data_IF_522219518314
#
_entry.id   IF_522219518314
#
_cell.length_a   1.000
_cell.length_b   1.000
_cell.length_c   1.000
_cell.angle_alpha   90.00
_cell.angle_beta   90.00
_cell.angle_gamma   90.00
#
_symmetry.space_group_name_H-M   'P 1'
#
loop_
_entity.id
_entity.type
_entity.pdbx_description
1 polymer ?
#
# COMPACT_ATOMS: atom_id res chain seq x y z
N UNK A 1 47.50 38.23 38.62
CA UNK A 1 47.21 37.00 37.89
C UNK A 1 45.63 36.55 38.00
N UNK A 2 45.17 37.23 37.21
CA UNK A 2 43.62 36.30 37.59
C UNK A 2 42.77 37.17 36.19
N UNK A 3 43.21 37.44 34.89
CA UNK A 3 41.93 37.59 33.88
C UNK A 3 42.54 37.38 32.37
N UNK A 4 43.27 36.44 32.35
CA UNK A 4 43.78 35.90 30.98
C UNK A 4 42.89 35.08 30.54
N UNK A 5 42.30 34.27 31.16
CA UNK A 5 41.24 32.88 30.30
C UNK A 5 40.17 33.19 30.09
N UNK A 6 39.39 34.25 30.86
CA UNK A 6 37.91 34.97 30.37
C UNK A 6 37.11 34.81 28.98
N UNK A 7 38.05 34.84 28.50
CA UNK A 7 37.57 34.65 26.68
C UNK A 7 37.71 33.42 26.29
N UNK A 8 38.75 32.25 26.70
CA UNK A 8 38.37 30.99 26.17
C UNK A 8 37.64 30.29 27.42
N UNK A 9 37.39 30.54 28.54
CA UNK A 9 36.24 30.08 28.99
C UNK A 9 35.10 30.33 28.23
N UNK A 10 34.52 31.57 28.16
CA UNK A 10 33.11 32.21 27.26
C UNK A 10 33.35 31.21 25.87
N UNK A 11 34.08 31.17 25.39
CA UNK A 11 34.36 30.46 24.32
C UNK A 11 34.04 28.69 24.07
N UNK A 12 34.97 28.12 25.35
CA UNK A 12 34.44 26.76 25.26
C UNK A 12 32.89 26.50 25.97
N UNK A 13 32.16 27.75 26.80
CA UNK A 13 31.03 27.39 27.23
C UNK A 13 30.00 27.62 25.73
N UNK A 14 30.71 28.20 24.75
CA UNK A 14 29.60 28.95 23.89
C UNK A 14 29.47 27.74 22.68
N UNK A 15 31.05 27.08 22.93
CA UNK A 15 31.04 25.85 22.21
C UNK A 15 30.17 24.60 22.35
N UNK A 16 29.83 24.06 24.17
CA UNK A 16 29.10 22.84 24.53
C UNK A 16 27.96 23.96 24.34
N UNK A 17 27.52 24.96 24.22
CA UNK A 17 26.44 25.40 23.86
C UNK A 17 25.73 24.77 22.16
N UNK A 18 26.81 25.62 21.66
CA UNK A 18 26.20 25.15 20.05
C UNK A 18 26.35 23.53 20.07
N UNK A 19 27.12 22.94 20.61
CA UNK A 19 26.94 21.27 20.50
C UNK A 19 25.33 20.60 20.60
N UNK A 20 25.08 21.51 22.05
CA UNK A 20 23.93 20.91 22.84
C UNK A 20 22.70 21.73 21.71
N UNK A 21 22.69 22.90 20.65
CA UNK A 21 22.17 23.06 20.43
C UNK A 21 21.75 22.20 19.18
N UNK A 22 23.10 21.75 18.30
CA UNK A 22 23.05 21.07 16.89
C UNK A 22 22.68 19.56 17.29
N UNK A 23 22.66 18.61 18.62
CA UNK A 23 22.40 17.46 18.78
C UNK A 23 20.80 17.87 18.87
N UNK A 24 20.08 19.05 19.74
CA UNK A 24 19.08 18.77 19.64
C UNK A 24 18.06 19.01 18.72
N UNK A 25 18.97 19.61 17.79
CA UNK A 25 18.69 19.83 16.12
C UNK A 25 18.41 18.82 15.49
N UNK A 26 19.08 18.32 15.65
CA UNK A 26 19.64 16.52 14.70
C UNK A 26 18.34 15.41 15.41
N UNK A 27 17.99 16.09 16.75
CA UNK A 27 17.26 14.83 17.55
C UNK A 27 15.51 15.48 16.81
N UNK A 28 15.28 16.39 16.90
CA UNK A 28 14.41 16.89 16.48
C UNK A 28 13.91 17.28 14.41
N UNK A 29 14.79 16.86 14.17
CA UNK A 29 14.79 16.58 12.75
C UNK A 29 14.33 15.15 12.35
N UNK A 30 15.00 14.37 13.17
CA UNK A 30 14.25 12.85 13.09
C UNK A 30 13.50 12.64 13.43
N UNK A 31 12.67 13.52 14.21
CA UNK A 31 11.30 12.44 14.79
C UNK A 31 10.50 14.04 14.10
N UNK A 32 10.57 14.83 13.37
CA UNK A 32 9.63 15.35 12.32
C UNK A 32 10.04 14.63 11.31
N UNK A 33 10.68 13.83 10.46
CA UNK A 33 11.14 12.44 9.70
C UNK A 33 10.01 11.37 9.37
N UNK A 34 10.30 11.01 11.07
CA UNK A 34 9.23 10.03 11.09
C UNK A 34 8.07 10.00 11.69
N UNK A 35 7.63 11.22 12.21
CA UNK A 35 6.03 11.99 11.83
C UNK A 35 6.04 12.13 10.64
N UNK A 36 6.47 12.80 9.71
CA UNK A 36 6.29 12.93 8.28
C UNK A 36 5.99 11.46 7.22
N UNK A 37 6.70 11.11 7.51
CA UNK A 37 6.51 9.55 7.17
C UNK A 37 5.16 8.28 7.44
N UNK A 38 4.96 8.54 8.72
CA UNK A 38 3.77 8.23 9.43
C UNK A 38 2.51 8.39 8.73
N UNK A 39 2.59 9.81 8.51
CA UNK A 39 1.45 10.71 8.16
C UNK A 39 1.55 9.89 6.34
N UNK A 40 2.46 10.16 5.68
CA UNK A 40 2.26 9.63 4.53
C UNK A 40 1.90 8.08 3.91
N UNK A 41 2.47 7.69 4.71
CA UNK A 41 1.81 6.03 4.63
C UNK A 41 0.57 5.88 5.74
N UNK A 42 0.01 6.78 6.02
CA UNK A 42 -1.22 6.81 6.71
C UNK A 42 -2.35 7.49 5.82
N UNK A 43 -1.62 8.26 5.08
CA UNK A 43 -2.92 8.77 4.18
C UNK A 43 -3.08 8.42 3.27
N UNK A 44 -2.41 7.56 2.26
CA UNK A 44 -1.74 6.63 1.58
C UNK A 44 -2.82 5.16 1.92
N UNK A 45 -2.88 5.00 2.74
CA UNK A 45 -3.88 3.93 3.76
C UNK A 45 -5.27 4.11 3.65
N UNK A 46 -5.33 5.27 3.92
CA UNK A 46 -6.72 5.63 4.48
C UNK A 46 -7.45 5.95 2.85
N UNK A 47 -6.53 6.60 1.86
CA UNK A 47 -7.24 6.47 0.51
C UNK A 47 -7.45 5.05 -0.33
N UNK A 48 -6.98 3.75 -0.11
CA UNK A 48 -6.95 3.03 -0.41
C UNK A 48 -8.18 1.81 0.26
N UNK A 49 -8.22 2.06 1.66
CA UNK A 49 -9.09 1.67 2.58
C UNK A 49 -10.64 2.72 1.76
N UNK A 50 -10.91 3.97 1.67
CA UNK A 50 -11.66 4.36 1.47
C UNK A 50 -12.34 4.17 -0.25
N UNK A 51 -11.25 3.75 -1.15
CA UNK A 51 -11.77 3.38 -2.61
C UNK A 51 -12.11 2.17 -2.42
N UNK A 52 -11.50 0.83 -1.42
CA UNK A 52 -11.90 -0.15 -1.15
C UNK A 52 -13.61 -0.34 -0.61
N UNK A 53 -13.97 0.32 -0.11
CA UNK A 53 -15.18 0.17 0.93
C UNK A 53 -16.14 1.17 -0.22
N UNK A 54 -16.08 1.48 -0.72
CA UNK A 54 -16.90 2.22 -2.14
C UNK A 54 -17.40 1.59 -3.38
N UNK A 55 -16.21 0.50 -3.29
CA UNK A 55 -16.28 -1.00 -4.39
C UNK A 55 -16.90 -1.56 -4.27
N UNK A 56 -16.80 -2.28 -2.45
CA UNK A 56 -16.81 -3.74 -2.18
C UNK A 56 -18.18 -4.25 -2.01
N UNK A 57 -18.87 -3.36 -2.65
CA UNK A 57 -20.01 -4.35 -2.87
C UNK A 57 -20.27 -4.51 -5.15
N UNK A 58 -19.12 -3.82 -5.16
CA UNK A 58 -19.09 -4.51 -6.44
C UNK A 58 -18.29 -5.74 -6.72
N UNK A 59 -17.70 -6.26 -5.71
CA UNK A 59 -16.62 -6.91 -5.39
C UNK A 59 -17.57 -8.73 -4.51
N UNK A 60 -18.85 -8.80 -5.40
CA UNK A 60 -19.80 -9.43 -4.96
C UNK A 60 -19.80 -10.27 -5.95
N UNK A 61 -19.74 -11.69 -5.74
CA UNK A 61 -19.54 -12.99 -6.73
C UNK A 61 -20.43 -13.75 -6.79
N UNK A 62 -20.74 -14.33 -7.97
CA UNK A 62 -21.76 -15.06 -8.36
C UNK A 62 -20.05 -16.81 -8.99
N UNK A 63 -20.84 -18.02 -9.32
CA UNK A 63 -20.12 -19.10 -9.90
C UNK A 63 -19.89 -18.97 -11.50
N UNK A 64 -20.15 -17.57 -11.94
CA UNK A 64 -19.45 -17.74 -12.98
C UNK A 64 -18.21 -17.11 -13.24
N UNK A 65 -17.60 -16.84 -14.78
CA UNK A 65 -16.37 -16.18 -15.03
C UNK A 65 -16.39 -14.53 -14.84
N UNK A 66 -15.62 -13.98 -14.06
CA UNK A 66 -15.75 -12.84 -13.63
C UNK A 66 -14.85 -11.81 -15.20
N UNK A 67 -15.61 -11.71 -16.21
CA UNK A 67 -15.82 -11.23 -17.49
C UNK A 67 -15.61 -9.47 -17.27
N UNK A 68 -16.17 -8.94 -16.17
CA UNK A 68 -15.62 -7.34 -15.72
C UNK A 68 -14.66 -7.24 -14.71
N UNK A 69 -13.41 -8.05 -14.70
CA UNK A 69 -12.17 -7.86 -13.81
C UNK A 69 -11.75 -6.42 -14.03
N UNK A 70 -11.67 -5.74 -14.84
CA UNK A 70 -11.17 -5.09 -15.91
C UNK A 70 -11.48 -3.98 -15.19
N UNK A 71 -12.79 -3.94 -14.92
CA UNK A 71 -13.70 -2.66 -14.27
C UNK A 71 -13.49 -2.89 -12.82
N UNK A 72 -13.27 -3.93 -12.27
CA UNK A 72 -13.26 -3.49 -11.04
C UNK A 72 -11.69 -3.51 -10.17
N UNK A 73 -10.70 -3.56 -11.31
CA UNK A 73 -9.55 -3.39 -11.32
C UNK A 73 -9.58 -1.78 -11.40
N UNK A 74 -10.10 -1.36 -12.18
CA UNK A 74 -9.80 0.09 -12.63
C UNK A 74 -10.62 1.28 -11.58
N UNK A 75 -11.84 0.85 -10.87
CA UNK A 75 -12.29 0.91 -9.45
C UNK A 75 -11.47 1.26 -8.36
N UNK A 76 -10.65 0.18 -8.09
CA UNK A 76 -9.69 -0.04 -6.56
C UNK A 76 -8.45 0.41 -7.33
N UNK A 77 -7.74 1.04 -8.53
CA UNK A 77 -6.78 1.77 -8.43
C UNK A 77 -7.47 3.25 -9.11
N UNK A 78 -8.22 3.81 -8.86
CA UNK A 78 -8.58 5.18 -8.97
C UNK A 78 -8.87 5.72 -7.53
N UNK A 79 -7.25 6.09 -7.62
CA UNK A 79 -6.77 6.71 -6.26
C UNK A 79 -5.31 7.54 -7.12
N UNK A 80 -5.03 8.87 -6.37
CA UNK A 80 -4.14 9.26 -7.09
C UNK A 80 -2.39 8.67 -6.69
N UNK A 81 -2.82 7.47 -6.08
CA UNK A 81 -1.46 6.65 -5.82
C UNK A 81 -1.61 5.84 -6.87
N UNK A 82 -2.43 4.94 -7.35
CA UNK A 82 -2.55 3.73 -8.15
C UNK A 82 -2.72 3.99 -9.59
N UNK A 83 -3.45 5.68 -9.90
CA UNK A 83 -4.09 5.82 -11.22
C UNK A 83 -2.83 5.74 -12.16
N UNK A 84 -2.01 5.49 -12.05
CA UNK A 84 -0.21 5.23 -13.18
C UNK A 84 -0.98 3.98 -13.19
N UNK A 85 -1.00 2.84 -12.55
CA UNK A 85 -1.38 1.22 -13.59
C UNK A 85 -2.54 1.20 -14.02
N UNK A 86 -3.48 2.10 -13.88
CA UNK A 86 -5.45 1.96 -13.96
C UNK A 86 -4.83 1.14 -15.02
N UNK A 87 -4.83 2.19 -16.20
CA UNK A 87 -4.88 1.70 -17.31
C UNK A 87 -3.71 0.06 -17.97
N UNK A 88 -3.00 -0.16 -17.28
CA UNK A 88 -2.44 -1.14 -17.30
C UNK A 88 -3.17 -2.86 -17.64
N UNK A 89 -4.45 -2.58 -17.06
CA UNK A 89 -5.46 -3.57 -17.05
C UNK A 89 -6.14 -4.11 -18.52
N UNK A 90 -5.86 -2.94 -19.67
CA UNK A 90 -6.44 -3.01 -21.04
C UNK A 90 -5.01 -3.60 -21.61
N UNK A 91 -4.36 -3.33 -21.05
CA UNK A 91 -2.74 -3.74 -22.06
C UNK A 91 -1.49 -5.01 -21.26
N UNK A 92 -2.80 -6.10 -21.41
CA UNK A 92 -1.84 -6.77 -19.93
C UNK A 92 -0.87 -7.98 -20.64
N UNK A 93 -0.32 -7.75 -21.92
CA UNK A 93 0.78 -8.97 -22.88
C UNK A 93 1.56 -7.30 -23.39
N UNK A 94 1.59 -6.08 -23.11
CA UNK A 94 1.87 -4.91 -23.47
C UNK A 94 3.27 -4.85 -22.21
N UNK A 95 4.72 -4.69 -23.09
CA UNK A 95 5.70 -4.51 -22.08
C UNK A 95 5.76 -3.32 -21.23
N UNK A 96 5.58 -2.42 -21.70
CA UNK A 96 5.32 -0.78 -21.08
C UNK A 96 4.36 -0.91 -19.92
N UNK A 97 2.99 -1.19 -19.86
CA UNK A 97 2.03 -0.98 -18.80
C UNK A 97 2.32 -1.96 -18.37
N UNK A 98 2.61 -3.29 -18.32
CA UNK A 98 3.54 -4.48 -17.18
C UNK A 98 4.34 -4.20 -16.42
N UNK A 99 5.68 -3.62 -17.27
CA UNK A 99 6.34 -3.05 -16.51
C UNK A 99 6.23 -2.08 -15.39
N UNK A 100 5.69 -0.93 -15.54
CA UNK A 100 4.89 0.21 -14.74
C UNK A 100 4.08 -0.64 -13.49
N UNK A 101 3.16 -1.64 -13.82
CA UNK A 101 2.32 -2.38 -12.52
C UNK A 101 3.00 -3.24 -12.11
N UNK A 102 4.45 -3.89 -12.29
CA UNK A 102 5.34 -4.53 -11.26
C UNK A 102 6.10 -3.45 -10.42
N UNK A 103 6.50 -2.44 -10.92
CA UNK A 103 7.49 -1.30 -10.00
C UNK A 103 6.37 -0.84 -9.18
N UNK A 104 5.02 -0.76 -9.50
CA UNK A 104 3.96 -0.17 -8.75
C UNK A 104 4.17 -1.21 -7.35
N UNK A 105 3.60 -2.36 -7.96
CA UNK A 105 3.26 -3.51 -6.79
C UNK A 105 4.56 -3.72 -5.61
N UNK A 106 5.39 -3.97 -6.43
CA UNK A 106 6.97 -3.33 -5.81
C UNK A 106 7.14 -2.07 -4.93
N UNK A 107 7.02 -1.65 -5.12
CA UNK A 107 6.27 0.03 -4.28
C UNK A 107 5.68 0.10 -3.44
N UNK A 108 4.58 -1.07 -3.56
CA UNK A 108 3.38 -1.57 -2.32
C UNK A 108 4.19 -2.26 -1.60
N UNK A 109 4.99 -3.16 -1.71
CA UNK A 109 5.51 -4.02 -0.45
C UNK A 109 6.37 -2.92 0.32
N UNK A 110 7.05 -2.29 -0.43
CA UNK A 110 8.09 -1.18 0.21
C UNK A 110 7.39 -0.54 0.91
N UNK A 111 6.35 0.14 1.07
CA UNK A 111 5.81 1.15 2.01
C UNK A 111 4.85 -0.07 3.09
N UNK A 112 5.03 -0.96 2.74
CA UNK A 112 3.99 -2.53 3.78
C UNK A 112 5.55 -2.21 4.97
N UNK A 113 6.26 -2.85 4.17
CA UNK A 113 7.50 -2.91 5.18
C UNK A 113 7.91 -1.85 5.79
N UNK A 114 8.12 -0.65 5.33
CA UNK A 114 7.97 0.62 5.66
C UNK A 114 6.97 0.30 6.97
N UNK A 115 5.92 0.43 6.28
CA UNK A 115 5.16 0.38 8.05
C UNK A 115 5.14 -0.46 8.93
N UNK A 116 5.69 -1.58 8.85
CA UNK A 116 6.33 -2.23 9.98
C UNK A 116 7.42 -1.94 10.68
N UNK A 117 8.01 -0.66 10.47
CA UNK A 117 9.51 -0.20 11.19
C UNK A 117 8.95 1.21 11.32
N UNK A 118 7.85 1.87 10.75
CA UNK A 118 7.52 3.09 11.38
C UNK A 118 6.68 3.02 12.35
N UNK A 119 5.71 2.05 12.53
CA UNK A 119 4.69 1.64 13.38
C UNK A 119 5.16 0.72 14.21
N UNK A 120 4.74 0.99 15.65
CA UNK A 120 4.83 0.18 16.69
C UNK A 120 3.95 -1.14 16.71
N UNK A 121 4.54 -2.51 17.20
CA UNK A 121 3.69 -3.70 16.94
C UNK A 121 2.47 -3.92 15.90
N UNK A 122 1.47 -3.87 16.88
CA UNK A 122 0.40 -4.69 15.88
C UNK A 122 -0.68 -3.44 15.11
N UNK A 123 -0.06 -2.61 15.06
CA UNK A 123 -0.75 -1.35 14.76
C UNK A 123 0.11 -1.42 13.18
N UNK A 124 1.61 -1.52 13.09
CA UNK A 124 2.24 -1.74 12.09
C UNK A 124 2.17 -2.83 11.00
N UNK A 125 1.65 -4.22 11.99
CA UNK A 125 1.40 -5.59 11.20
C UNK A 125 0.06 -5.07 10.03
N UNK A 126 -0.98 -4.40 11.21
CA UNK A 126 -2.39 -4.41 10.44
C UNK A 126 -2.56 -3.24 9.33
N UNK A 127 -1.16 -2.73 9.29
CA UNK A 127 -1.12 -1.91 8.09
C UNK A 127 -0.65 -2.35 6.66
N UNK A 128 0.42 -3.01 6.91
CA UNK A 128 1.24 -3.97 5.79
C UNK A 128 0.51 -4.92 5.76
N UNK A 129 -0.19 -5.66 6.57
CA UNK A 129 -1.00 -6.71 6.07
C UNK A 129 -2.24 -6.38 5.36
N UNK A 130 -2.96 -4.96 5.12
CA UNK A 130 -3.79 -4.30 4.90
C UNK A 130 -3.55 -4.25 2.89
N UNK A 131 -2.16 -3.59 3.22
CA UNK A 131 -1.48 -3.02 1.81
C UNK A 131 -0.61 -4.38 0.86
N UNK A 132 -0.25 -5.38 1.90
CA UNK A 132 0.32 -6.76 1.18
C UNK A 132 -1.08 -7.65 0.77
N UNK A 133 -2.17 -7.51 1.33
CA UNK A 133 -3.56 -7.84 0.53
C UNK A 133 -4.01 -7.25 -0.13
N UNK A 134 -3.81 -6.03 -0.49
CA UNK A 134 -4.38 -5.09 -1.36
C UNK A 134 -3.45 -5.64 -2.77
N UNK A 135 -1.94 -5.42 -2.72
CA UNK A 135 -1.52 -5.46 -3.79
C UNK A 135 -1.82 -6.99 -4.39
N UNK A 136 -1.91 -7.56 -3.59
CA UNK A 136 -1.98 -9.29 -4.30
C UNK A 136 -3.14 -9.44 -4.69
N UNK A 137 -4.15 -9.04 -4.16
CA UNK A 137 -5.53 -9.00 -5.08
C UNK A 137 -5.28 -8.15 -6.33
N UNK A 138 -4.68 -6.68 -6.60
CA UNK A 138 -4.43 -6.13 -7.85
C UNK A 138 -3.77 -7.48 -8.49
N UNK A 139 -2.94 -7.97 -8.36
CA UNK A 139 -1.78 -8.63 -9.21
C UNK A 139 -2.68 -9.90 -9.54
N UNK A 140 -3.46 -10.56 -8.62
CA UNK A 140 -4.22 -11.83 -9.02
C UNK A 140 -5.62 -11.21 -9.89
N UNK A 141 -5.74 -10.08 -9.69
CA UNK A 141 -6.87 -9.28 -11.30
C UNK A 141 -5.93 -9.43 -12.39
N UNK A 142 -4.79 -8.88 -12.22
CA UNK A 142 -3.86 -8.85 -13.71
C UNK A 142 -3.33 -9.95 -14.33
N UNK A 143 -3.66 -11.02 -13.23
CA UNK A 143 -3.44 -12.39 -13.78
C UNK A 143 -4.62 -13.34 -14.39
N UNK A 144 -5.77 -12.61 -13.50
CA UNK A 144 -6.72 -13.50 -14.15
C UNK A 144 -7.89 -12.76 -15.53
N UNK A 145 -7.16 -11.35 -15.70
CA UNK A 145 -7.63 -10.64 -16.44
C UNK A 145 -6.65 -10.96 -17.79
N UNK A 146 -5.47 -11.28 -17.63
CA UNK A 146 -4.51 -12.46 -18.55
C UNK A 146 -4.90 -13.60 -18.89
N UNK A 147 -5.52 -14.26 -18.29
CA UNK A 147 -6.47 -15.49 -18.83
C UNK A 147 -7.94 -15.33 -19.28
N UNK A 148 -8.45 -14.34 -19.11
CA UNK A 148 -9.43 -13.92 -19.67
C UNK A 148 -9.36 -13.47 -21.33
N UNK A 149 -8.37 -12.80 -21.33
CA UNK A 149 -7.48 -12.47 -22.92
C UNK A 149 -7.50 -13.37 -23.19
N UNK A 150 -6.94 -15.02 -22.69
CA UNK A 150 -6.82 -16.35 -23.68
C UNK A 150 -7.75 -16.96 -23.68
N UNK A 151 -8.30 -16.64 -22.78
CA UNK A 151 -9.92 -17.36 -23.00
C UNK A 151 -10.44 -17.07 -24.48
N UNK A 152 -11.10 -16.00 -24.12
CA UNK A 152 -11.44 -15.30 -25.94
C UNK A 152 -10.81 -15.43 -27.07
N UNK A 153 -9.33 -15.26 -27.18
CA UNK A 153 -8.47 -15.58 -27.88
C UNK A 153 -8.58 -17.26 -28.27
N UNK A 154 -8.60 -18.38 -27.64
CA UNK A 154 -8.56 -19.15 -27.57
C UNK A 154 -10.19 -20.04 -28.20
N UNK A 155 -11.11 -19.38 -27.91
CA UNK A 155 -12.57 -19.22 -28.34
C UNK A 155 -12.60 -19.21 -29.60
N UNK A 156 -12.11 -17.84 -30.03
CA UNK A 156 -12.34 -17.15 -31.87
C UNK A 156 -11.47 -18.34 -32.19
N UNK A 157 -10.23 -19.08 -31.98
CA UNK A 157 -8.87 -19.80 -32.94
C UNK A 157 -9.19 -20.79 -33.00
N UNK A 158 -10.26 -21.40 -32.04
CA UNK A 158 -10.03 -23.07 -31.64
C UNK A 158 -11.82 -23.02 -31.90
N UNK A 159 -12.90 -22.43 -32.13
CA UNK A 159 -13.88 -22.00 -32.13
C UNK A 159 -14.99 -22.85 -30.91
N UNK A 160 -14.13 -23.01 -29.66
CA UNK A 160 -14.76 -22.96 -28.17
C UNK A 160 -15.75 -22.32 -27.89
N UNK A 161 -16.58 -23.08 -27.49
CA UNK A 161 -17.73 -22.08 -26.02
C UNK A 161 -16.59 -21.94 -25.10
N UNK A 162 -17.70 -20.27 -24.53
CA UNK A 162 -16.50 -20.02 -23.39
C UNK A 162 -16.16 -20.93 -22.35
N UNK A 163 -17.57 -22.00 -21.94
CA UNK A 163 -17.12 -22.82 -21.36
C UNK A 163 -15.84 -23.90 -21.12
N UNK A 164 -15.74 -24.02 -22.78
CA UNK A 164 -14.86 -24.72 -22.50
C UNK A 164 -13.22 -24.54 -22.69
N UNK A 165 -13.82 -22.89 -22.92
CA UNK A 165 -12.20 -22.30 -22.56
C UNK A 165 -12.20 -22.20 -21.20
N UNK A 166 -12.62 -21.93 -20.57
CA UNK A 166 -12.41 -21.73 -19.17
C UNK A 166 -12.03 -23.02 -18.68
N UNK A 167 -12.60 -23.90 -19.21
CA UNK A 167 -12.23 -25.76 -18.21
C UNK A 167 -11.33 -25.97 -18.88
N UNK A 168 -11.12 -25.69 -20.34
CA UNK A 168 -9.29 -26.13 -20.87
C UNK A 168 -7.99 -25.28 -19.85
N UNK A 169 -8.36 -24.32 -19.35
CA UNK A 169 -7.63 -23.05 -19.23
C UNK A 169 -7.78 -23.39 -17.54
N UNK A 170 -8.33 -24.18 -17.02
CA UNK A 170 -8.71 -24.24 -15.55
C UNK A 170 -8.83 -23.16 -14.66
N UNK A 171 -9.46 -22.16 -15.69
CA UNK A 171 -9.98 -21.32 -15.00
C UNK A 171 -10.49 -20.63 -13.46
N UNK A 172 -11.56 -21.97 -13.36
CA UNK A 172 -12.22 -22.29 -12.11
C UNK A 172 -10.90 -21.91 -10.78
N UNK A 173 -10.19 -22.46 -11.18
CA UNK A 173 -9.16 -22.34 -9.60
C UNK A 173 -8.27 -21.29 -9.94
N UNK A 174 -8.19 -20.61 -10.70
CA UNK A 174 -7.49 -19.14 -10.54
C UNK A 174 -8.67 -18.09 -10.61
N UNK A 175 -10.21 -18.36 -10.38
CA UNK A 175 -11.32 -17.76 -9.88
C UNK A 175 -10.78 -17.74 -8.19
N UNK A 176 -10.74 -19.40 -7.92
CA UNK A 176 -10.82 -19.67 -6.17
C UNK A 176 -9.53 -18.95 -6.05
N UNK A 177 -8.49 -18.70 -6.28
CA UNK A 177 -7.37 -18.13 -5.77
C UNK A 177 -7.38 -16.38 -5.53
N UNK A 178 -7.73 -15.89 -6.50
CA UNK A 178 -8.99 -14.02 -7.15
C UNK A 178 -9.60 -13.95 -5.45
N UNK A 179 -10.41 -15.34 -5.09
CA UNK A 179 -11.52 -14.83 -4.44
C UNK A 179 -11.05 -15.07 -3.05
N UNK A 180 -9.90 -15.62 -2.54
CA UNK A 180 -8.92 -15.91 -1.69
C UNK A 180 -8.32 -14.45 -1.40
N UNK A 181 -7.73 -13.83 -2.10
CA UNK A 181 -7.02 -12.50 -2.03
C UNK A 181 -8.28 -11.75 -1.84
N UNK A 182 -9.65 -11.77 -2.05
CA UNK A 182 -10.56 -10.65 -1.87
C UNK A 182 -11.23 -10.67 -0.72
N UNK A 183 -10.63 -12.02 -0.34
CA UNK A 183 -11.24 -12.51 1.23
C UNK A 183 -9.99 -11.93 2.24
N UNK A 184 -9.38 -12.24 1.72
CA UNK A 184 -7.66 -11.70 3.28
C UNK A 184 -7.82 -10.15 3.14
N UNK A 185 -8.18 -9.44 1.67
CA UNK A 185 -8.31 -8.06 1.53
C UNK A 185 -9.73 -7.58 2.58
N UNK A 186 -10.75 -8.16 2.73
CA UNK A 186 -11.92 -7.69 3.78
C UNK A 186 -11.41 -8.44 4.91
N UNK A 187 -10.41 -9.64 5.10
CA UNK A 187 -10.08 -9.81 6.70
C UNK A 187 -8.89 -8.96 7.06
N UNK A 188 -8.20 -8.48 6.59
CA UNK A 188 -7.10 -7.31 6.87
C UNK A 188 -7.77 -5.93 6.95
N UNK A 189 -8.75 -5.57 5.89
CA UNK A 189 -9.58 -4.43 5.92
C UNK A 189 -10.25 -4.13 7.65
N UNK A 190 -11.12 -5.48 7.76
CA UNK A 190 -11.52 -5.62 9.19
C UNK A 190 -11.21 -5.67 10.21
N UNK A 191 -9.84 -6.27 10.05
CA UNK A 191 -9.05 -6.27 11.12
C UNK A 191 -7.68 -4.24 11.36
N UNK A 192 -7.70 -3.96 10.57
CA UNK A 192 -7.51 -2.48 10.47
C UNK A 192 -8.26 -1.36 11.24
N UNK A 193 -9.81 -1.53 10.56
CA UNK A 193 -10.71 -1.16 11.20
C UNK A 193 -11.45 -0.94 12.66
N UNK A 194 -10.24 -2.17 12.93
CA UNK A 194 -10.82 -2.20 14.83
C UNK A 194 -10.42 -0.87 15.51
N UNK A 195 -11.30 -0.10 16.41
CA UNK A 195 -11.29 0.93 16.99
C UNK A 195 -9.96 1.18 17.86
N UNK A 196 -10.05 -0.12 18.31
CA UNK A 196 -8.25 0.09 19.49
C UNK A 196 -6.94 -0.22 18.28
N UNK A 197 -6.87 -0.20 17.01
CA UNK A 197 -6.29 -0.05 16.16
C UNK A 197 -5.96 1.22 15.16
N UNK A 198 -7.06 1.54 15.25
CA UNK A 198 -7.35 3.13 14.80
C UNK A 198 -6.75 4.03 15.40
N UNK A 199 -7.28 4.09 16.42
CA UNK A 199 -6.91 5.11 17.83
C UNK A 199 -5.48 4.61 18.18
N UNK A 200 -4.51 3.82 18.04
CA UNK A 200 -3.32 3.19 18.21
C UNK A 200 -2.34 4.10 17.22
N UNK A 201 -2.92 3.62 15.93
CA UNK A 201 -2.20 4.45 15.04
C UNK A 201 -2.12 6.06 14.96
N UNK A 202 -3.16 6.52 15.16
CA UNK A 202 -3.56 8.11 15.48
C UNK A 202 -3.11 8.51 16.40
N UNK A 203 -2.34 7.97 17.76
CA UNK A 203 -1.87 8.38 18.60
C UNK A 203 -0.53 8.02 18.80
N UNK A 204 -0.04 7.22 17.73
CA UNK A 204 1.45 7.29 17.31
C UNK A 204 1.70 8.43 16.09
N UNK A 205 1.12 9.03 15.69
CA UNK A 205 1.40 10.05 14.64
C UNK A 205 1.12 11.69 15.74
N UNK A 206 0.29 11.40 16.27
CA UNK A 206 -0.31 12.37 17.19
C UNK A 206 1.06 12.80 18.42
N UNK A 207 1.78 11.70 18.65
CA UNK A 207 2.94 11.66 19.99
C UNK A 207 4.13 12.05 18.96
N UNK A 208 4.44 11.93 17.95
CA UNK A 208 5.51 12.57 17.33
C UNK A 208 5.00 13.79 16.57
N UNK A 209 3.99 14.12 16.62
CA UNK A 209 3.46 15.47 16.02
C UNK A 209 3.50 16.74 17.34
N UNK A 210 3.35 16.23 18.77
CA UNK A 210 3.55 16.95 20.14
C UNK A 210 4.65 17.66 20.56
N UNK A 211 5.56 17.72 19.58
CA UNK A 211 6.82 18.97 19.67
C UNK A 211 6.65 20.25 19.88
N UNK A 212 5.40 20.59 19.91
CA UNK A 212 5.03 21.88 19.47
C UNK A 212 4.00 22.30 20.72
N UNK A 213 4.24 21.46 22.18
CA UNK A 213 3.61 21.83 23.17
C UNK A 213 4.27 22.22 24.51
#
# INVERSE_FOLDING_TARGET
MGLINLPEYISAIVAIIALLISCYQARLSNKQSLFNRRLNIWITVDKLMSVYVKNTKNLEHDDEPQMAIDLLFVWLTNTTYLQSISASINHVLDADPQHNLHLKLDEMKSLAMEARFCFKGKSGDAIAEFIEAYQSLLFSMYQYQIMVKRMHQNAEKYQWTLEQASEKLHEPSQRKDLFEKECALAASYKTLCQQNKRGAIQRQIELAGSIWR
#
